data_IF_067787281406
#
_entry.id   IF_067787281406
#
_cell.length_a   1.000
_cell.length_b   1.000
_cell.length_c   1.000
_cell.angle_alpha   90.00
_cell.angle_beta   90.00
_cell.angle_gamma   90.00
#
_symmetry.space_group_name_H-M   'P 1'
#
loop_
_entity.id
_entity.type
_entity.pdbx_description
1 polymer ?
#
# COMPACT_ATOMS: atom_id res chain seq x y z
N UNK A 1 34.80 -61.19 -7.90
CA UNK A 1 34.27 -59.74 -7.69
C UNK A 1 32.46 -59.54 -8.08
N UNK A 2 31.55 -59.46 -7.10
CA UNK A 2 30.63 -58.80 -7.52
C UNK A 2 30.34 -58.11 -6.82
N UNK A 3 29.26 -57.09 -7.57
CA UNK A 3 29.19 -55.69 -7.18
C UNK A 3 27.62 -55.51 -6.12
N UNK A 4 28.33 -54.73 -5.17
CA UNK A 4 27.43 -54.15 -3.87
C UNK A 4 26.94 -53.09 -4.29
N UNK A 5 25.94 -52.52 -4.97
CA UNK A 5 25.06 -51.18 -5.04
C UNK A 5 23.36 -51.97 -5.12
N UNK A 6 23.10 -51.39 -4.25
CA UNK A 6 21.33 -50.58 -4.07
C UNK A 6 21.21 -51.00 -2.40
N UNK A 7 21.29 -49.39 -1.67
CA UNK A 7 20.97 -49.44 -0.57
C UNK A 7 20.58 -48.12 -0.27
N UNK A 8 21.05 -46.79 -1.30
CA UNK A 8 20.79 -45.75 -0.67
C UNK A 8 19.21 -45.19 -1.48
N UNK A 9 18.83 -45.42 -2.40
CA UNK A 9 17.35 -45.20 -2.71
C UNK A 9 16.18 -45.05 -1.99
N UNK A 10 16.56 -46.92 -1.22
CA UNK A 10 15.44 -46.87 -0.17
C UNK A 10 15.21 -46.12 0.75
N UNK A 11 16.34 -45.76 1.20
CA UNK A 11 16.43 -44.57 2.67
C UNK A 11 15.82 -43.03 2.26
N UNK A 12 16.25 -42.63 0.91
CA UNK A 12 15.81 -41.21 0.51
C UNK A 12 14.20 -41.27 0.49
N UNK A 13 13.81 -42.40 -0.09
CA UNK A 13 12.39 -42.51 -0.27
C UNK A 13 11.36 -42.39 0.77
N UNK A 14 11.92 -43.22 2.00
CA UNK A 14 11.37 -43.06 3.43
C UNK A 14 11.34 -41.65 4.03
N UNK A 15 12.30 -40.45 3.44
CA UNK A 15 13.04 -39.46 4.12
C UNK A 15 11.82 -38.59 4.05
N UNK A 16 11.39 -38.50 2.31
CA UNK A 16 10.84 -37.80 1.59
C UNK A 16 9.52 -37.74 1.78
N UNK A 17 9.14 -39.43 2.18
CA UNK A 17 7.50 -39.39 2.58
C UNK A 17 6.89 -38.70 4.12
N UNK A 18 8.19 -39.19 5.00
CA UNK A 18 8.22 -38.80 6.48
C UNK A 18 8.15 -36.40 6.24
N UNK A 19 9.31 -36.29 5.46
CA UNK A 19 9.04 -34.91 5.44
C UNK A 19 7.59 -34.39 4.83
N UNK A 20 7.08 -35.09 3.86
CA UNK A 20 5.88 -34.38 3.35
C UNK A 20 4.70 -35.12 4.36
N UNK A 21 4.54 -36.06 4.87
CA UNK A 21 3.53 -35.62 6.08
C UNK A 21 3.77 -34.80 6.83
N UNK A 22 5.18 -34.73 7.56
CA UNK A 22 5.58 -33.42 8.41
C UNK A 22 4.98 -32.46 7.85
N UNK A 23 5.14 -32.17 6.84
CA UNK A 23 4.60 -30.29 6.04
C UNK A 23 3.18 -30.65 6.23
N UNK A 24 2.58 -31.73 5.40
CA UNK A 24 1.28 -31.83 5.54
C UNK A 24 0.93 -31.90 6.95
N UNK A 25 0.70 -31.88 8.18
CA UNK A 25 0.35 -32.32 9.62
C UNK A 25 0.71 -31.14 10.26
N UNK A 26 1.56 -30.07 9.48
CA UNK A 26 1.70 -29.20 10.37
C UNK A 26 0.71 -27.80 9.49
N UNK A 27 -0.36 -28.17 9.56
CA UNK A 27 -0.91 -26.88 9.32
C UNK A 27 -0.97 -25.96 10.78
N UNK A 28 -0.48 -25.06 10.80
CA UNK A 28 -0.55 -24.10 11.99
C UNK A 28 -2.77 -23.80 12.23
N UNK A 29 -2.38 -23.67 13.35
CA UNK A 29 -3.94 -23.68 13.52
C UNK A 29 -4.96 -22.39 12.87
N UNK A 30 -5.23 -22.40 12.03
CA UNK A 30 -5.52 -20.93 11.53
C UNK A 30 -6.30 -20.24 12.02
N UNK A 31 -5.77 -19.56 13.31
CA UNK A 31 -6.00 -17.83 13.29
C UNK A 31 -5.90 -17.28 12.12
N UNK A 32 -7.27 -17.28 11.67
CA UNK A 32 -6.94 -16.34 10.24
C UNK A 32 -6.50 -15.24 10.70
N UNK A 33 -4.62 -15.24 9.72
CA UNK A 33 -4.15 -13.65 10.61
C UNK A 33 -4.49 -12.58 9.37
N UNK A 34 -5.27 -12.19 10.01
CA UNK A 34 -6.16 -11.06 9.02
C UNK A 34 -5.57 -10.11 8.91
N UNK A 35 -5.34 -9.81 7.47
CA UNK A 35 -4.50 -9.13 6.29
C UNK A 35 -4.54 -7.95 7.20
N UNK A 36 -2.81 -7.01 6.49
CA UNK A 36 -2.75 -5.76 8.07
C UNK A 36 -4.11 -4.57 7.14
N UNK A 37 -4.45 -5.20 5.89
CA UNK A 37 -5.77 -4.17 5.63
C UNK A 37 -6.84 -4.18 6.02
N UNK A 38 -7.07 -5.29 6.28
CA UNK A 38 -8.53 -5.61 7.76
C UNK A 38 -7.78 -5.23 8.70
N UNK A 39 -6.92 -5.21 9.43
CA UNK A 39 -6.14 -4.03 10.26
C UNK A 39 -6.32 -2.75 10.97
N UNK A 40 -6.13 -2.52 9.58
CA UNK A 40 -6.94 -0.70 9.13
C UNK A 40 -8.20 -0.30 9.48
N UNK A 41 -9.01 -1.07 9.20
CA UNK A 41 -10.79 -1.61 8.63
C UNK A 41 -10.91 -1.46 9.90
N UNK A 42 -10.49 -2.56 10.71
CA UNK A 42 -10.63 -3.41 12.02
C UNK A 42 -10.65 -1.56 13.15
N UNK A 43 -8.95 -1.14 13.16
CA UNK A 43 -9.09 0.11 13.60
C UNK A 43 -10.01 1.18 13.89
N UNK A 44 -10.43 1.54 12.39
CA UNK A 44 -11.47 2.22 12.38
C UNK A 44 -13.13 2.14 12.82
N UNK A 45 -13.18 1.14 12.39
CA UNK A 45 -13.96 0.21 12.65
C UNK A 45 -15.02 0.29 13.86
N UNK A 46 -13.98 -0.62 14.97
CA UNK A 46 -13.99 -0.56 16.43
C UNK A 46 -13.73 0.85 17.07
N UNK A 47 -13.28 2.19 16.67
CA UNK A 47 -13.71 3.50 16.73
C UNK A 47 -15.19 4.28 16.60
N UNK A 48 -16.29 3.27 15.48
CA UNK A 48 -16.78 3.86 15.22
C UNK A 48 -17.05 4.98 13.72
N UNK A 49 -15.59 4.64 13.31
CA UNK A 49 -15.21 5.98 11.99
C UNK A 49 -15.53 5.40 10.82
N UNK A 50 -16.13 4.30 10.89
CA UNK A 50 -16.45 3.87 9.25
C UNK A 50 -17.44 3.05 9.99
N UNK A 51 -18.66 2.46 8.81
CA UNK A 51 -19.85 2.22 9.17
C UNK A 51 -19.77 0.10 8.64
N UNK A 52 -18.53 -0.31 8.45
CA UNK A 52 -18.65 -0.96 8.07
C UNK A 52 -17.04 -1.76 7.32
N UNK A 53 -16.71 -2.87 6.96
CA UNK A 53 -14.81 -3.05 6.55
C UNK A 53 -14.99 -3.06 5.07
N UNK A 54 -15.07 -2.01 4.81
CA UNK A 54 -15.29 -1.30 3.27
C UNK A 54 -14.25 -0.41 3.16
N UNK A 55 -13.23 -0.69 2.06
CA UNK A 55 -11.80 0.04 1.96
C UNK A 55 -12.06 1.53 1.25
N UNK A 56 -13.46 1.47 0.42
CA UNK A 56 -13.53 2.31 0.03
C UNK A 56 -14.96 3.56 0.73
N UNK A 57 -14.86 3.31 2.59
CA UNK A 57 -15.30 4.60 3.71
C UNK A 57 -14.12 5.05 4.22
N UNK A 58 -12.62 4.87 3.12
CA UNK A 58 -11.85 5.66 4.40
C UNK A 58 -11.41 6.76 3.28
N UNK A 59 -11.03 7.75 4.26
CA UNK A 59 -11.22 9.31 3.64
C UNK A 59 -9.81 9.75 3.88
N UNK A 60 -9.02 10.49 3.08
CA UNK A 60 -7.59 10.83 3.31
C UNK A 60 -7.66 12.34 3.07
N UNK A 61 -6.69 12.92 4.05
CA UNK A 61 -6.31 14.16 3.69
C UNK A 61 -5.09 14.12 2.78
N UNK A 62 -4.83 15.03 2.17
CA UNK A 62 -3.71 14.95 0.65
C UNK A 62 -2.57 16.14 0.98
N UNK A 63 -1.48 15.85 0.55
CA UNK A 63 0.10 16.69 0.77
C UNK A 63 0.17 17.52 2.10
N UNK A 64 -0.20 16.29 2.89
CA UNK A 64 -0.09 17.62 4.14
C UNK A 64 1.68 17.99 4.63
N UNK A 65 2.01 18.35 3.44
CA UNK A 65 3.56 18.49 3.82
C UNK A 65 4.19 19.83 3.90
N UNK A 66 3.41 20.53 4.95
CA UNK A 66 3.98 21.77 6.15
C UNK A 66 3.59 21.85 7.33
N UNK A 67 4.02 22.49 8.37
CA UNK A 67 3.20 22.17 9.69
C UNK A 67 1.71 22.71 9.65
N UNK A 68 1.44 24.03 8.43
CA UNK A 68 0.29 24.33 8.51
C UNK A 68 -0.90 23.26 7.90
N UNK A 69 -0.34 22.82 6.95
CA UNK A 69 -1.06 21.28 6.51
C UNK A 69 -0.89 20.26 7.41
N UNK A 70 -0.75 20.13 8.35
CA UNK A 70 -0.43 18.94 9.03
C UNK A 70 -1.15 19.44 10.20
N UNK A 71 -1.67 21.13 10.76
CA UNK A 71 -2.72 21.48 11.25
C UNK A 71 -3.80 20.79 11.28
N UNK A 72 -4.08 21.51 10.07
CA UNK A 72 -5.42 21.39 9.14
C UNK A 72 -6.26 20.05 9.36
N UNK A 73 -5.24 18.67 8.87
CA UNK A 73 -5.31 17.31 8.35
C UNK A 73 -5.46 16.79 10.21
N UNK A 74 -5.11 17.38 10.92
CA UNK A 74 -5.47 16.49 12.37
C UNK A 74 -6.63 17.28 12.93
N UNK A 75 -6.94 18.75 12.15
CA UNK A 75 -8.18 18.59 12.99
C UNK A 75 -9.57 18.42 11.98
N UNK A 76 -9.31 18.31 10.89
CA UNK A 76 -10.02 17.74 9.86
C UNK A 76 -10.71 16.40 10.38
N UNK A 77 -11.59 15.99 9.37
CA UNK A 77 -12.61 14.98 9.32
C UNK A 77 -11.67 13.37 9.31
N UNK A 78 -10.69 13.30 7.92
CA UNK A 78 -10.38 12.27 7.33
C UNK A 78 -9.43 11.38 8.63
N UNK A 79 -9.81 10.34 7.92
CA UNK A 79 -9.42 9.12 8.68
C UNK A 79 -7.45 9.27 8.57
N UNK A 80 -7.13 9.02 7.34
CA UNK A 80 -5.74 8.75 7.12
C UNK A 80 -5.03 10.02 6.85
N UNK A 81 -3.73 10.65 7.48
CA UNK A 81 -3.06 11.54 6.45
C UNK A 81 -1.69 11.23 5.39
N UNK A 82 -2.19 11.41 4.44
CA UNK A 82 -1.24 11.45 3.01
C UNK A 82 -0.63 12.54 3.26
N UNK A 83 1.01 12.33 3.42
CA UNK A 83 2.40 13.18 3.50
C UNK A 83 2.63 12.93 2.41
N UNK A 84 3.67 13.37 1.55
CA UNK A 84 4.85 13.22 0.25
C UNK A 84 6.40 13.35 1.03
N UNK A 85 7.19 12.45 1.30
CA UNK A 85 8.76 12.48 1.73
C UNK A 85 9.47 12.43 0.35
N UNK A 86 10.64 13.12 0.50
CA UNK A 86 11.90 13.04 -0.06
C UNK A 86 12.77 14.17 0.66
N UNK A 87 14.23 13.37 0.75
CA UNK A 87 15.58 13.74 1.34
C UNK A 87 15.62 15.14 0.74
N UNK A 88 16.07 15.99 1.97
CA UNK A 88 16.35 17.32 1.80
C UNK A 88 18.01 17.25 0.96
N UNK A 89 17.79 18.10 -0.33
CA UNK A 89 18.92 18.11 -1.08
C UNK A 89 20.63 18.65 -0.35
N UNK A 90 20.61 18.92 0.34
CA UNK A 90 21.87 19.68 1.42
C UNK A 90 22.62 18.56 2.01
N UNK A 91 23.30 18.72 2.73
CA UNK A 91 24.59 17.59 3.17
C UNK A 91 23.84 16.84 4.31
N UNK A 92 22.41 17.55 5.39
CA UNK A 92 21.76 16.91 6.01
C UNK A 92 20.68 15.51 5.92
N UNK A 93 21.07 15.37 4.25
CA UNK A 93 20.58 13.85 4.14
C UNK A 93 19.27 13.76 4.91
N UNK A 94 18.33 14.63 5.39
CA UNK A 94 17.10 14.86 6.43
C UNK A 94 15.93 14.72 5.39
N UNK A 95 14.72 13.22 5.73
CA UNK A 95 13.73 13.42 4.90
C UNK A 95 12.47 14.41 5.89
N UNK A 96 12.48 14.91 4.74
CA UNK A 96 11.10 16.01 5.00
C UNK A 96 9.61 15.93 4.45
N UNK A 97 8.93 16.94 4.87
CA UNK A 97 7.39 16.54 4.12
C UNK A 97 7.52 17.14 3.02
N UNK A 98 7.53 17.19 1.49
CA UNK A 98 7.58 17.67 0.61
C UNK A 98 8.06 17.21 -0.32
N UNK A 99 7.29 17.65 -1.92
CA UNK A 99 6.69 17.51 -3.12
C UNK A 99 7.11 18.32 -4.23
N UNK A 100 8.03 17.85 -5.10
CA UNK A 100 8.68 18.55 -6.69
C UNK A 100 7.71 19.18 -7.06
N UNK A 101 7.07 20.54 -7.16
CA UNK A 101 8.68 21.07 -7.48
C UNK A 101 9.35 21.69 -6.25
N UNK A 102 8.76 21.79 -5.19
CA UNK A 102 9.26 22.21 -3.62
C UNK A 102 9.93 21.32 -2.93
N UNK A 103 11.01 21.36 -3.27
CA UNK A 103 11.86 20.17 -3.24
C UNK A 103 12.37 20.54 -1.58
N UNK A 104 11.73 21.57 -0.76
CA UNK A 104 11.98 21.90 0.86
C UNK A 104 10.49 21.85 1.47
N UNK A 105 10.88 22.26 2.90
CA UNK A 105 9.31 21.76 3.79
C UNK A 105 10.38 22.72 5.43
N UNK A 106 8.56 23.11 5.95
CA UNK A 106 8.99 23.85 6.94
C UNK A 106 9.04 22.83 8.22
N UNK A 107 8.66 21.30 7.54
CA UNK A 107 8.64 20.35 8.63
C UNK A 107 9.33 19.28 7.77
N UNK A 108 9.98 18.64 9.04
CA UNK A 108 11.06 17.61 8.88
C UNK A 108 10.12 15.72 9.04
N UNK A 109 10.13 15.03 9.00
CA UNK A 109 9.44 14.02 9.09
C UNK A 109 9.67 13.55 10.08
N UNK A 110 10.41 13.91 11.65
CA UNK A 110 10.68 13.44 12.40
C UNK A 110 9.82 14.37 13.20
N UNK A 111 9.70 15.74 12.76
CA UNK A 111 8.73 16.75 13.52
C UNK A 111 7.26 16.40 12.82
N UNK A 112 6.85 16.30 11.94
CA UNK A 112 6.09 15.68 11.57
C UNK A 112 5.16 14.17 12.48
N UNK A 113 5.81 13.45 12.73
CA UNK A 113 5.65 12.38 13.12
C UNK A 113 5.50 12.22 14.58
N UNK A 114 6.29 13.45 15.26
CA UNK A 114 5.71 14.00 16.38
C UNK A 114 4.06 14.62 16.70
N UNK A 115 3.99 15.51 15.98
CA UNK A 115 2.90 15.60 15.91
C UNK A 115 1.42 14.43 15.31
N UNK A 116 1.78 14.00 14.72
CA UNK A 116 0.73 12.80 14.66
C UNK A 116 0.79 11.61 15.86
N UNK A 117 1.83 11.33 16.25
CA UNK A 117 1.88 10.65 17.65
C UNK A 117 0.58 11.13 18.60
N UNK A 118 0.39 12.45 18.88
CA UNK A 118 -0.28 13.20 19.83
C UNK A 118 -1.78 12.69 19.08
N UNK A 119 -2.53 12.30 17.83
CA UNK A 119 -3.63 11.90 17.18
C UNK A 119 -4.10 10.18 17.03
N UNK A 120 -5.25 10.19 16.93
CA UNK A 120 -5.66 8.86 16.43
C UNK A 120 -5.46 8.35 14.94
N UNK A 121 -5.15 9.59 14.23
CA UNK A 121 -5.12 9.52 12.85
C UNK A 121 -4.37 8.05 12.58
N UNK A 122 -4.32 7.58 11.36
CA UNK A 122 -3.74 6.99 10.15
C UNK A 122 -2.67 7.77 9.72
N UNK A 123 -1.64 7.09 8.69
CA UNK A 123 -0.80 7.68 7.82
C UNK A 123 -0.44 7.34 6.62
N UNK A 124 -0.31 8.00 5.44
CA UNK A 124 0.09 7.12 4.32
C UNK A 124 1.54 7.88 3.86
N UNK A 125 2.53 7.22 3.90
CA UNK A 125 3.55 8.10 3.67
C UNK A 125 4.17 7.58 1.91
N UNK A 126 4.26 8.82 1.12
CA UNK A 126 4.33 8.96 -0.22
C UNK A 126 5.86 8.91 -0.37
N UNK A 127 6.72 8.15 -0.73
CA UNK A 127 7.96 8.11 -1.05
C UNK A 127 8.47 8.45 -2.62
N UNK A 128 9.10 10.06 -2.64
CA UNK A 128 8.90 10.88 -3.98
C UNK A 128 10.69 10.78 -4.69
N UNK A 129 11.30 9.86 -3.40
CA UNK A 129 12.71 9.80 -3.81
C UNK A 129 13.02 8.05 -2.91
N UNK A 130 13.88 7.02 -3.69
CA UNK A 130 14.50 6.23 -3.25
C UNK A 130 14.98 6.50 -2.09
N UNK A 131 15.95 7.20 -2.41
CA UNK A 131 16.77 7.94 -0.73
C UNK A 131 16.50 7.97 0.42
N UNK A 132 15.48 8.71 0.06
CA UNK A 132 14.55 9.11 1.07
C UNK A 132 13.51 8.03 1.89
N UNK A 133 13.68 6.75 1.50
CA UNK A 133 12.90 5.40 2.08
C UNK A 133 13.41 5.07 3.25
N UNK A 134 15.03 4.41 3.22
CA UNK A 134 15.92 4.11 4.60
C UNK A 134 16.23 4.75 5.57
N UNK A 135 16.39 6.33 5.09
CA UNK A 135 16.28 6.76 6.52
C UNK A 135 14.86 7.32 6.82
N UNK A 136 13.91 7.42 6.10
CA UNK A 136 12.18 7.86 6.69
C UNK A 136 12.06 6.35 7.70
N UNK A 137 12.37 4.88 7.34
CA UNK A 137 11.83 3.89 7.86
C UNK A 137 12.71 4.10 9.35
N UNK A 138 13.88 3.91 9.21
CA UNK A 138 14.85 4.32 10.92
C UNK A 138 13.86 5.28 11.54
N UNK A 139 13.70 6.35 10.89
CA UNK A 139 12.44 7.23 12.25
C UNK A 139 11.61 6.83 12.20
N UNK A 140 10.71 5.92 11.26
CA UNK A 140 9.50 5.69 12.04
C UNK A 140 9.22 4.03 12.80
N UNK A 141 10.65 3.59 12.53
CA UNK A 141 10.69 2.03 13.56
C UNK A 141 10.90 2.73 15.24
N UNK A 142 11.34 3.98 15.25
CA UNK A 142 11.64 4.76 16.76
C UNK A 142 10.48 5.25 17.15
N UNK A 143 9.29 5.82 16.57
CA UNK A 143 8.26 5.90 16.89
C UNK A 143 7.13 4.88 16.71
N UNK A 144 7.27 3.34 16.05
CA UNK A 144 6.56 2.81 15.94
C UNK A 144 5.14 2.50 16.91
N UNK A 145 5.95 2.35 18.17
CA UNK A 145 5.47 1.91 19.30
C UNK A 145 4.22 2.93 19.70
N UNK A 146 4.33 4.03 19.49
CA UNK A 146 3.70 5.18 19.96
C UNK A 146 2.86 5.47 19.18
N UNK A 147 2.59 5.16 17.95
CA UNK A 147 1.75 5.36 16.45
C UNK A 147 0.47 4.78 17.11
N UNK A 148 -0.62 5.05 17.40
CA UNK A 148 -1.75 4.74 17.66
C UNK A 148 -2.85 4.16 16.44
N UNK A 149 -2.66 4.87 15.47
CA UNK A 149 -3.45 4.78 14.08
C UNK A 149 -2.24 4.29 13.15
N UNK A 150 -2.87 3.30 11.75
CA UNK A 150 -2.29 2.77 10.76
C UNK A 150 -1.15 3.23 10.46
N UNK A 151 -0.11 2.95 10.22
CA UNK A 151 0.70 3.09 9.14
C UNK A 151 0.88 2.55 7.96
N UNK A 152 0.88 3.21 6.46
CA UNK A 152 0.99 2.71 5.23
C UNK A 152 2.55 3.43 4.12
N UNK A 153 2.96 2.45 3.43
CA UNK A 153 3.37 2.87 2.38
C UNK A 153 2.58 3.13 1.26
N UNK A 154 2.89 4.40 0.48
CA UNK A 154 2.37 4.29 -1.05
C UNK A 154 3.61 4.03 -1.73
N UNK A 155 3.30 2.91 -2.49
CA UNK A 155 4.38 2.47 -3.99
C UNK A 155 4.15 3.25 -4.97
N UNK A 156 4.49 4.32 -5.13
CA UNK A 156 4.32 5.34 -6.42
C UNK A 156 5.99 5.42 -6.54
N UNK A 157 6.66 4.82 -6.14
CA UNK A 157 8.54 4.59 -6.30
C UNK A 157 8.51 3.76 -7.23
N UNK A 158 8.30 3.32 -7.85
CA UNK A 158 8.05 3.01 -9.78
C UNK A 158 7.50 3.55 -10.25
N UNK A 159 8.56 5.16 -10.65
CA UNK A 159 8.81 5.24 -11.71
C UNK A 159 8.44 4.29 -12.92
N UNK A 160 7.16 4.40 -13.59
CA UNK A 160 7.17 4.36 -15.51
C UNK A 160 8.28 5.27 -16.03
N UNK A 161 8.95 4.85 -17.04
CA UNK A 161 10.37 5.45 -17.25
C UNK A 161 10.50 7.03 -16.88
N UNK A 162 10.82 7.58 -15.44
CA UNK A 162 11.35 8.69 -16.14
C UNK A 162 10.91 9.60 -14.68
N UNK A 163 10.21 9.56 -13.50
CA UNK A 163 10.36 9.69 -12.32
C UNK A 163 9.67 11.26 -11.92
N UNK A 164 8.97 11.57 -13.40
CA UNK A 164 7.78 12.25 -13.50
C UNK A 164 6.67 12.22 -14.01
N UNK A 165 5.77 12.64 -13.63
CA UNK A 165 4.32 11.87 -14.10
C UNK A 165 4.69 12.25 -15.55
N UNK A 166 5.54 11.31 -16.67
CA UNK A 166 5.10 11.36 -17.59
C UNK A 166 4.28 10.61 -18.29
N UNK A 167 3.78 11.75 -19.72
CA UNK A 167 2.42 11.45 -20.10
C UNK A 167 1.95 9.91 -20.36
N UNK A 168 1.02 9.58 -19.39
CA UNK A 168 0.45 7.79 -19.38
C UNK A 168 1.99 6.67 -20.48
N UNK A 169 2.50 6.19 -20.06
CA UNK A 169 2.67 5.11 -20.72
C UNK A 169 1.25 4.25 -20.86
N UNK A 170 1.00 4.36 -22.20
CA UNK A 170 0.35 3.82 -22.63
C UNK A 170 0.35 2.13 -22.52
N UNK A 171 1.03 1.64 -22.37
CA UNK A 171 1.02 -0.09 -21.91
C UNK A 171 0.48 0.00 -20.40
N UNK A 172 0.11 0.65 -19.47
CA UNK A 172 -0.42 0.36 -17.92
C UNK A 172 0.62 -0.48 -17.34
N UNK A 173 0.09 -1.23 -16.11
CA UNK A 173 1.19 -2.05 -15.11
C UNK A 173 1.23 -3.24 -15.90
N UNK A 174 2.37 -3.58 -16.90
CA UNK A 174 2.95 -4.63 -17.27
C UNK A 174 3.34 -5.75 -16.52
N UNK A 175 3.65 -6.69 -16.82
CA UNK A 175 4.37 -8.07 -15.71
C UNK A 175 5.73 -7.37 -15.34
N UNK A 176 6.36 -6.24 -16.17
CA UNK A 176 7.98 -6.15 -15.93
C UNK A 176 7.66 -5.32 -14.43
N UNK A 177 6.94 -4.30 -14.76
CA UNK A 177 6.29 -3.22 -13.83
C UNK A 177 6.21 -3.56 -12.57
N UNK A 178 4.94 -4.70 -12.67
CA UNK A 178 4.93 -4.93 -11.27
C UNK A 178 5.41 -6.52 -10.36
N UNK A 179 6.23 -6.99 -11.14
CA UNK A 179 7.18 -7.88 -10.60
C UNK A 179 8.10 -6.74 -9.90
N UNK A 180 8.91 -5.83 -11.09
CA UNK A 180 9.59 -4.55 -9.54
C UNK A 180 9.14 -3.94 -8.53
N UNK A 181 7.03 -4.02 -8.44
CA UNK A 181 6.95 -2.97 -7.28
C UNK A 181 6.47 -4.19 -6.33
N UNK A 182 6.67 -5.44 -6.46
CA UNK A 182 6.80 -6.38 -5.39
C UNK A 182 8.47 -6.70 -5.33
N UNK A 183 8.85 -6.72 -5.98
CA UNK A 183 10.57 -6.73 -5.52
C UNK A 183 11.01 -5.55 -4.35
N UNK A 184 10.97 -4.31 -4.76
CA UNK A 184 10.99 -3.25 -4.11
C UNK A 184 10.30 -3.08 -2.20
N UNK A 185 8.90 -4.01 -2.22
CA UNK A 185 7.53 -3.74 -1.74
C UNK A 185 8.03 -5.04 -0.92
N UNK A 186 8.48 -6.09 -1.68
CA UNK A 186 8.81 -7.16 -0.66
C UNK A 186 9.44 -7.23 1.27
N UNK A 187 10.42 -6.39 1.28
CA UNK A 187 11.56 -5.90 2.45
C UNK A 187 10.70 -5.08 3.45
N UNK A 188 9.47 -4.31 2.63
CA UNK A 188 8.86 -3.93 3.25
C UNK A 188 7.77 -4.71 4.82
N UNK A 189 7.75 -4.03 5.86
CA UNK A 189 6.78 -4.64 6.76
C UNK A 189 4.83 -3.97 7.04
N UNK A 190 5.33 -2.83 6.73
CA UNK A 190 3.99 -2.22 6.41
C UNK A 190 2.75 -2.50 5.43
N UNK A 191 1.51 -2.71 5.43
CA UNK A 191 0.60 -2.00 4.58
C UNK A 191 1.32 -1.42 3.67
N UNK A 192 1.42 -2.02 2.19
CA UNK A 192 1.63 -1.40 1.09
C UNK A 192 0.05 -0.87 0.43
N UNK A 193 -0.16 0.62 -0.41
CA UNK A 193 -0.75 0.51 -1.31
C UNK A 193 -0.03 1.18 -2.49
N UNK A 194 -0.60 0.01 -4.05
CA UNK A 194 0.17 0.91 -4.97
C UNK A 194 -0.96 1.93 -5.72
N UNK A 195 -1.21 2.64 -5.95
CA UNK A 195 -1.68 3.68 -6.73
C UNK A 195 -2.11 3.03 -8.20
N UNK A 196 -3.43 2.99 -8.14
CA UNK A 196 -3.69 2.43 -9.95
C UNK A 196 -4.28 3.63 -10.56
N UNK A 197 -4.08 3.88 -11.81
CA UNK A 197 -4.92 5.46 -12.51
C UNK A 197 -5.95 4.08 -13.30
N UNK A 198 -7.31 4.70 -12.47
CA UNK A 198 -8.52 4.05 -13.25
C UNK A 198 -8.28 3.55 -14.80
N UNK A 199 -7.98 4.58 -15.37
CA UNK A 199 -8.21 4.60 -16.62
C UNK A 199 -7.37 3.17 -17.23
N UNK A 200 -6.13 2.69 -16.63
CA UNK A 200 -5.24 1.95 -17.01
C UNK A 200 -5.72 0.56 -16.22
N UNK A 201 -6.06 0.64 -15.29
CA UNK A 201 -6.94 -0.63 -14.35
C UNK A 201 -7.08 -1.88 -15.38
N UNK A 202 -7.90 -1.44 -16.44
CA UNK A 202 -8.66 -3.06 -17.35
C UNK A 202 -7.51 -3.47 -18.27
N UNK A 203 -6.67 -2.35 -18.45
CA UNK A 203 -5.69 -3.44 -19.21
C UNK A 203 -4.54 -4.12 -18.40
N UNK A 204 -4.48 -3.45 -17.06
CA UNK A 204 -3.60 -3.85 -16.58
C UNK A 204 -4.25 -5.42 -14.98
N UNK A 205 -5.42 -5.54 -15.29
CA UNK A 205 -6.29 -5.97 -14.17
C UNK A 205 -5.64 -7.48 -13.78
N UNK A 206 -5.20 -8.13 -14.56
CA UNK A 206 -4.27 -9.69 -14.61
C UNK A 206 -2.86 -9.04 -13.79
N UNK A 207 -2.14 -8.34 -14.11
CA UNK A 207 -0.88 -7.75 -13.23
C UNK A 207 -1.10 -7.61 -12.12
N UNK A 208 -2.15 -6.68 -11.62
CA UNK A 208 -2.44 -6.27 -10.44
C UNK A 208 -3.18 -7.47 -9.46
N UNK A 209 -3.50 -7.85 -10.06
CA UNK A 209 -4.34 -9.13 -9.11
C UNK A 209 -3.30 -9.87 -8.58
N UNK A 210 -2.34 -10.44 -9.49
CA UNK A 210 -0.78 -11.50 -9.62
C UNK A 210 -0.47 -10.38 -8.32
N UNK A 211 0.04 -9.15 -8.64
CA UNK A 211 0.82 -8.22 -7.08
C UNK A 211 0.04 -8.42 -5.96
N UNK A 212 -1.37 -8.33 -5.73
CA UNK A 212 -1.91 -8.81 -4.71
C UNK A 212 -2.08 -9.80 -4.21
N UNK A 213 -1.99 -11.10 -4.99
CA UNK A 213 -1.83 -12.40 -4.57
C UNK A 213 -0.46 -12.61 -4.19
N UNK A 214 0.44 -12.02 -4.03
CA UNK A 214 1.99 -12.12 -3.28
C UNK A 214 2.31 -11.45 -1.67
N UNK A 215 1.34 -10.54 -1.68
CA UNK A 215 1.05 -10.42 0.18
C UNK A 215 -0.25 -9.56 0.68
N UNK A 216 -1.16 -10.70 1.36
CA UNK A 216 -1.90 -10.02 2.55
C UNK A 216 -2.28 -8.50 2.90
N UNK A 217 -0.49 -7.63 2.66
CA UNK A 217 -0.03 -6.31 2.80
C UNK A 217 -0.14 -5.37 2.11
N UNK A 218 -0.43 -6.12 0.94
CA UNK A 218 -0.94 -5.52 -0.40
C UNK A 218 -2.47 -4.82 -0.78
N UNK A 219 -2.31 -3.88 -1.48
CA UNK A 219 -3.64 -3.25 -1.87
C UNK A 219 -3.61 -2.27 -2.65
N UNK A 220 -4.25 -1.54 -3.72
CA UNK A 220 -4.59 -0.69 -4.63
C UNK A 220 -5.67 0.55 -4.42
N UNK A 221 -5.03 1.32 -4.68
CA UNK A 221 -5.44 2.93 -4.38
C UNK A 221 -6.20 3.04 -5.63
N UNK A 222 -7.03 3.12 -6.14
CA UNK A 222 -7.53 3.74 -7.33
C UNK A 222 -7.93 5.13 -7.67
N UNK A 223 -7.33 5.82 -8.47
CA UNK A 223 -6.99 7.11 -8.76
C UNK A 223 -7.33 7.80 -9.84
N UNK A 224 -7.91 8.90 -10.17
CA UNK A 224 -8.38 9.60 -11.36
C UNK A 224 -7.91 11.27 -11.62
N UNK A 225 -7.24 11.83 -12.13
CA UNK A 225 -6.46 13.06 -12.67
C UNK A 225 -7.60 13.93 -12.74
N UNK A 226 -7.45 15.64 -13.12
CA UNK A 226 -8.58 16.14 -12.90
C UNK A 226 -9.16 15.92 -14.84
N UNK A 227 -7.94 15.73 -15.25
CA UNK A 227 -8.58 15.34 -17.00
C UNK A 227 -8.69 13.94 -17.51
N UNK A 228 -9.34 13.10 -16.40
CA UNK A 228 -9.32 11.23 -17.05
C UNK A 228 -10.50 11.38 -17.40
N UNK A 229 -11.26 11.22 -18.42
CA UNK A 229 -12.61 10.46 -18.83
C UNK A 229 -12.25 9.51 -18.62
N UNK A 230 -12.83 8.71 -17.02
CA UNK A 230 -13.19 7.72 -16.52
C UNK A 230 -14.89 7.17 -16.59
N UNK A 231 -15.08 6.46 -16.74
CA UNK A 231 -16.58 5.89 -16.21
C UNK A 231 -16.68 5.27 -15.35
N UNK A 232 -17.06 6.00 -14.43
CA UNK A 232 -17.11 4.55 -13.00
C UNK A 232 -17.99 4.20 -12.58
N UNK A 233 -19.21 3.31 -13.72
CA UNK A 233 -19.25 1.94 -13.93
C UNK A 233 -18.11 1.25 -14.15
N UNK A 234 -17.59 1.28 -14.69
CA UNK A 234 -16.26 0.54 -15.38
C UNK A 234 -15.49 0.02 -14.28
N UNK A 235 -15.42 0.84 -13.09
CA UNK A 235 -14.98 0.00 -12.12
C UNK A 235 -15.47 -1.24 -10.93
N UNK A 236 -16.93 -0.60 -11.22
CA UNK A 236 -17.21 -2.28 -10.61
C UNK A 236 -17.50 -3.45 -10.81
N UNK A 237 -17.18 -4.17 -11.93
CA UNK A 237 -16.26 -5.48 -11.99
C UNK A 237 -15.29 -5.32 -11.15
N UNK A 238 -14.09 -4.64 -10.92
CA UNK A 238 -12.84 -4.86 -9.99
C UNK A 238 -13.21 -5.10 -8.78
N UNK A 239 -14.11 -3.95 -8.51
CA UNK A 239 -14.61 -3.75 -6.71
C UNK A 239 -15.19 -5.45 -7.05
N UNK A 240 -15.86 -6.02 -7.17
CA UNK A 240 -16.93 -7.12 -6.99
C UNK A 240 -15.59 -8.18 -7.10
N UNK A 241 -14.51 -8.10 -7.78
CA UNK A 241 -13.42 -9.14 -8.23
C UNK A 241 -12.27 -9.12 -6.60
N UNK A 242 -11.82 -8.06 -6.64
CA UNK A 242 -11.34 -7.93 -5.15
C UNK A 242 -11.96 -7.26 -3.84
N UNK A 243 -11.05 -8.10 -2.95
CA UNK A 243 -11.63 -8.22 -1.67
C UNK A 243 -11.79 -6.20 -1.36
N UNK A 244 -12.55 -5.71 -0.81
CA UNK A 244 -13.26 -4.42 -0.59
C UNK A 244 -12.17 -4.20 0.08
N UNK A 245 -11.56 -5.07 1.46
CA UNK A 245 -10.33 -4.92 2.39
C UNK A 245 -9.30 -3.94 1.66
N UNK A 246 -9.12 -4.55 0.30
CA UNK A 246 -8.12 -4.36 -0.41
C UNK A 246 -7.80 -3.34 -1.65
N UNK A 247 -9.30 -2.45 -1.84
CA UNK A 247 -9.48 -1.65 -3.16
C UNK A 247 -10.20 -0.66 -1.88
N UNK A 248 -8.71 0.26 -2.33
CA UNK A 248 -9.15 2.24 -1.51
C UNK A 248 -9.84 2.73 -3.33
N UNK A 249 -10.32 4.25 -2.95
CA UNK A 249 -10.53 5.06 -3.58
C UNK A 249 -10.32 6.53 -3.81
N UNK A 250 -9.38 6.99 -4.60
CA UNK A 250 -9.19 8.45 -4.18
C UNK A 250 -9.60 9.35 -5.43
N UNK A 251 -10.85 8.90 -5.70
CA UNK A 251 -11.41 9.85 -7.12
C UNK A 251 -12.20 10.64 -6.67
N UNK A 252 -12.30 11.93 -7.80
CA UNK A 252 -12.95 13.29 -7.91
C UNK A 252 -14.18 13.17 -7.17
N UNK A 253 -14.45 13.91 -5.85
CA UNK A 253 -15.86 13.62 -5.30
C UNK A 253 -16.77 13.44 -6.27
N UNK A 254 -17.22 13.86 -7.08
CA UNK A 254 -18.63 13.74 -8.18
C UNK A 254 -18.60 12.43 -8.82
N UNK A 255 -17.07 11.72 -8.97
CA UNK A 255 -16.77 10.36 -9.50
C UNK A 255 -17.25 9.52 -8.24
N UNK A 256 -16.61 9.33 -7.03
CA UNK A 256 -16.93 8.74 -5.88
C UNK A 256 -18.38 8.60 -4.94
N UNK A 257 -19.05 9.70 -5.56
CA UNK A 257 -20.40 9.81 -5.21
C UNK A 257 -21.46 9.83 -6.50
N UNK A 258 -20.98 9.07 -7.43
CA UNK A 258 -21.73 8.55 -8.75
C UNK A 258 -21.51 7.22 -8.00
N UNK A 259 -20.28 6.45 -7.79
CA UNK A 259 -19.97 5.55 -7.85
C UNK A 259 -20.60 4.91 -6.18
N UNK A 260 -20.37 5.27 -5.44
CA UNK A 260 -21.23 4.77 -4.36
C UNK A 260 -23.09 4.14 -4.40
N UNK A 261 -23.26 5.02 -5.78
CA UNK A 261 -24.73 5.22 -5.78
C UNK A 261 -25.36 4.25 -6.90
N UNK A 262 -24.23 3.66 -7.43
CA UNK A 262 -24.36 2.70 -8.56
C UNK A 262 -24.96 1.21 -7.96
N UNK A 263 -25.93 0.68 -8.72
CA UNK A 263 -27.09 -0.64 -8.44
C UNK A 263 -25.18 -2.04 -8.39
N UNK A 264 -25.35 -2.82 -7.62
CA UNK A 264 -24.25 -3.54 -7.68
C UNK A 264 -22.99 -2.92 -6.94
N UNK A 265 -22.81 -1.71 -5.97
CA UNK A 265 -22.08 -1.00 -5.79
C UNK A 265 -21.54 -1.82 -4.41
N UNK A 266 -22.31 -2.39 -3.75
CA UNK A 266 -22.48 -3.15 -2.21
C UNK A 266 -22.09 -4.23 -2.22
#
# INVERSE_FOLDING_TARGET
MRLIKCNRLVVCATLITYFLYCCFKLKPNSEVLSSMGEQTLEYFLSKGKIPRKDAADIEWCHAANSKNKLTEALQGSALMIEADVLLRGNASEEPIMAHPPENDSDITLQEWLQEVLKSDKGIKLDFKSLAAVSPSMSLLDEVRDQLKGPVWINADVISGPGGKAVPLDPHGYNWEVVHQMEELCRPLKQPVTFPVRAALLPMSFLQLQWLLEQSDRYSLTIWTGKDDAVNVEDLLPYRQKISKTRIYYDLIGSQMTRFKGLPGYS
#
